data_IF_587927277211
#
_entry.id   IF_587927277211
#
_cell.length_a   1.000
_cell.length_b   1.000
_cell.length_c   1.000
_cell.angle_alpha   90.00
_cell.angle_beta   90.00
_cell.angle_gamma   90.00
#
_symmetry.space_group_name_H-M   'P 1'
#
loop_
_entity.id
_entity.type
_entity.pdbx_description
1 polymer ?
#
# COMPACT_ATOMS: atom_id res chain seq x y z
N UNK A 1 4.16 2.43 28.87
CA UNK A 1 5.57 3.19 28.16
C UNK A 1 4.89 2.31 26.68
N UNK A 2 5.00 0.87 26.28
CA UNK A 2 5.11 0.79 25.09
C UNK A 2 3.57 0.95 23.92
N UNK A 3 2.75 1.21 24.64
CA UNK A 3 1.46 1.53 24.02
C UNK A 3 1.63 3.13 23.23
N UNK A 4 2.20 3.55 24.46
CA UNK A 4 2.37 5.59 23.56
C UNK A 4 3.34 5.37 22.45
N UNK A 5 4.63 4.61 22.33
CA UNK A 5 5.26 4.23 21.26
C UNK A 5 4.36 4.15 20.26
N UNK A 6 3.62 3.07 20.64
CA UNK A 6 2.77 2.77 18.63
C UNK A 6 1.97 3.42 18.64
N UNK A 7 1.29 4.36 19.60
CA UNK A 7 0.56 5.55 19.38
C UNK A 7 1.63 7.02 18.08
N UNK A 8 2.78 6.46 18.53
CA UNK A 8 3.60 7.53 18.09
C UNK A 8 3.68 7.44 16.54
N UNK A 9 4.15 5.87 16.40
CA UNK A 9 4.63 5.58 15.67
C UNK A 9 3.13 5.59 14.14
N UNK A 10 2.08 5.32 14.77
CA UNK A 10 1.00 5.45 14.00
C UNK A 10 0.63 6.96 13.60
N UNK A 11 0.88 7.70 14.52
CA UNK A 11 0.89 8.89 14.38
C UNK A 11 1.49 9.78 13.47
N UNK A 12 2.51 9.41 13.20
CA UNK A 12 4.12 9.46 11.93
C UNK A 12 3.38 8.90 10.83
N UNK A 13 2.65 7.44 10.34
CA UNK A 13 2.41 7.17 9.68
C UNK A 13 1.25 8.19 8.60
N UNK A 14 0.15 7.94 9.88
CA UNK A 14 -0.46 9.19 9.39
C UNK A 14 -0.03 10.48 8.97
N UNK A 15 0.81 11.21 9.92
CA UNK A 15 1.67 12.77 9.27
C UNK A 15 2.16 12.09 7.50
N UNK A 16 2.77 11.08 7.18
CA UNK A 16 3.27 10.57 6.08
C UNK A 16 1.69 10.94 5.12
N UNK A 17 1.29 10.14 5.19
CA UNK A 17 -0.17 10.04 4.39
C UNK A 17 -0.78 10.95 4.41
N UNK A 18 -0.97 11.77 5.43
CA UNK A 18 -1.79 13.45 5.51
C UNK A 18 -0.83 14.50 3.89
N UNK A 19 0.23 14.47 4.81
CA UNK A 19 1.76 15.26 3.64
C UNK A 19 1.47 14.53 2.31
N UNK A 20 1.46 13.23 1.70
CA UNK A 20 1.25 12.80 0.66
C UNK A 20 -0.30 13.26 -0.32
N UNK A 21 -1.70 13.36 0.69
CA UNK A 21 -2.57 14.03 0.02
C UNK A 21 -2.67 15.33 0.13
N UNK A 22 -2.00 16.06 1.02
CA UNK A 22 -1.74 17.93 0.71
C UNK A 22 -0.80 17.76 -0.62
N UNK A 23 0.30 17.29 -0.95
CA UNK A 23 1.01 17.04 -2.02
C UNK A 23 0.20 17.03 -3.41
N UNK A 24 -0.64 15.89 -3.48
CA UNK A 24 -1.61 15.34 -4.11
C UNK A 24 -2.50 16.60 -4.41
N UNK A 25 -3.37 17.24 -3.59
CA UNK A 25 -4.67 18.35 -3.78
C UNK A 25 -3.42 19.38 -4.33
N UNK A 26 -2.59 19.77 -3.68
CA UNK A 26 -2.46 20.90 -4.23
C UNK A 26 -1.32 21.11 -5.59
N UNK A 27 -0.96 19.93 -6.11
CA UNK A 27 -0.45 19.51 -7.60
C UNK A 27 -1.26 19.09 -8.49
N UNK A 28 -2.52 18.81 -8.19
CA UNK A 28 -3.45 17.75 -8.54
C UNK A 28 -3.38 16.84 -9.39
N UNK A 29 -2.25 16.07 -8.79
CA UNK A 29 -1.93 14.91 -9.13
C UNK A 29 -2.82 13.46 -9.50
N UNK A 30 -2.32 12.97 -10.55
CA UNK A 30 -3.47 11.73 -10.96
C UNK A 30 -3.01 10.43 -10.28
N UNK A 31 -1.91 10.59 -9.00
CA UNK A 31 -1.19 9.32 -7.95
C UNK A 31 -2.29 9.26 -7.09
N UNK A 32 -2.48 8.65 -6.31
CA UNK A 32 -3.31 8.17 -4.91
C UNK A 32 -1.81 9.07 -4.06
N UNK A 33 -2.64 10.15 -2.87
CA UNK A 33 -1.54 10.64 -1.84
C UNK A 33 -0.92 9.56 -1.12
N UNK A 34 -1.79 8.28 -0.65
CA UNK A 34 -0.88 7.32 -0.13
C UNK A 34 -0.29 7.21 -0.50
N UNK A 35 -0.05 6.88 -2.02
CA UNK A 35 1.81 6.53 -2.56
C UNK A 35 2.50 7.49 -2.48
N UNK A 36 2.15 8.87 -3.22
CA UNK A 36 3.07 9.40 -2.29
C UNK A 36 4.00 9.79 -0.62
N UNK A 37 3.00 10.01 -0.12
CA UNK A 37 3.46 9.48 1.30
C UNK A 37 4.22 8.35 1.19
N UNK A 38 3.85 7.14 0.73
CA UNK A 38 4.95 6.23 1.16
C UNK A 38 6.56 6.78 0.09
N UNK A 39 6.03 7.00 -0.68
CA UNK A 39 7.56 7.60 -1.47
C UNK A 39 8.78 8.40 -0.65
N UNK A 40 7.54 9.48 -0.45
CA UNK A 40 8.20 10.33 1.20
C UNK A 40 9.05 9.53 2.07
N UNK A 41 8.25 8.62 2.74
CA UNK A 41 8.85 7.62 4.01
C UNK A 41 10.11 7.11 3.57
N UNK A 42 9.98 6.31 2.19
CA UNK A 42 10.96 5.71 1.54
C UNK A 42 12.31 6.48 1.41
N UNK A 43 11.78 8.24 0.92
CA UNK A 43 12.80 9.40 1.06
C UNK A 43 13.54 9.27 1.95
N UNK A 44 12.99 9.18 3.63
CA UNK A 44 13.16 9.32 4.44
C UNK A 44 14.09 8.03 5.40
N UNK A 45 13.87 7.13 4.77
CA UNK A 45 14.32 6.11 4.74
C UNK A 45 15.58 6.00 3.98
N UNK A 46 15.74 5.92 3.23
CA UNK A 46 17.08 6.44 2.57
C UNK A 46 18.04 6.97 2.66
N UNK A 47 17.48 8.49 3.36
CA UNK A 47 18.15 9.36 4.03
C UNK A 47 18.86 8.85 5.42
N UNK A 48 18.36 7.96 5.65
CA UNK A 48 18.80 7.34 7.42
C UNK A 48 18.47 8.42 8.35
N UNK A 49 16.98 9.45 7.71
CA UNK A 49 16.86 10.14 8.77
C UNK A 49 15.98 8.89 9.49
N UNK A 50 15.29 8.21 8.79
CA UNK A 50 13.95 7.03 10.11
C UNK A 50 14.67 5.82 9.92
N UNK A 51 14.60 5.36 11.35
CA UNK A 51 15.06 3.98 10.82
C UNK A 51 13.80 2.99 10.76
N UNK A 52 13.09 2.32 9.82
CA UNK A 52 12.10 1.11 9.48
C UNK A 52 11.94 0.20 11.11
N UNK A 53 13.36 -0.09 11.26
CA UNK A 53 12.79 -0.21 13.00
C UNK A 53 11.94 0.16 14.16
N UNK A 54 12.14 1.47 14.07
CA UNK A 54 11.30 2.53 14.58
C UNK A 54 9.19 2.66 14.53
N UNK A 55 9.21 2.31 13.20
CA UNK A 55 7.73 2.01 12.56
C UNK A 55 7.47 0.53 13.06
N UNK A 56 8.26 -0.21 13.18
CA UNK A 56 8.06 -1.75 13.19
C UNK A 56 6.39 -1.65 14.06
N UNK A 57 6.80 -1.55 15.42
CA UNK A 57 5.48 -2.17 16.48
C UNK A 57 4.43 -1.55 16.05
N UNK A 58 4.09 -0.16 15.06
CA UNK A 58 2.96 0.46 15.18
C UNK A 58 2.36 -0.08 13.62
N UNK A 59 3.35 -0.41 12.39
CA UNK A 59 2.68 -0.99 11.64
C UNK A 59 2.30 -2.38 11.52
N UNK A 60 2.75 -3.09 12.59
CA UNK A 60 2.57 -4.78 12.79
C UNK A 60 1.41 -4.72 13.56
N UNK A 61 0.79 -3.43 14.51
CA UNK A 61 -0.54 -3.59 14.95
C UNK A 61 -1.58 -3.31 13.71
N UNK A 62 -1.20 -2.51 12.97
CA UNK A 62 -1.93 -1.72 12.01
C UNK A 62 -2.31 -3.50 10.80
N UNK A 63 -1.12 -3.92 10.61
CA UNK A 63 -1.38 -5.00 9.86
C UNK A 63 -1.94 -5.96 10.36
N UNK A 64 -1.80 -6.55 11.85
CA UNK A 64 -2.37 -7.57 12.65
C UNK A 64 -4.11 -7.11 12.53
N UNK A 65 -4.63 -5.70 12.58
CA UNK A 65 -5.93 -5.68 12.67
C UNK A 65 -6.17 -5.42 10.94
N UNK A 66 -5.13 -5.49 9.95
CA UNK A 66 -6.36 -5.19 8.41
C UNK A 66 -7.30 -5.51 8.44
N UNK A 67 -7.70 -7.03 8.60
CA UNK A 67 -9.13 -7.48 8.18
C UNK A 67 -10.20 -6.80 8.86
N UNK A 68 -10.01 -6.17 9.93
CA UNK A 68 -10.78 -5.24 10.49
C UNK A 68 -10.95 -3.79 9.96
N UNK A 69 -10.31 -3.47 9.56
CA UNK A 69 -9.86 -2.55 8.64
C UNK A 69 -10.86 -2.30 7.61
N UNK A 70 -10.56 -3.84 6.42
CA UNK A 70 -11.28 -3.99 5.41
C UNK A 70 -13.08 -3.98 5.44
N UNK A 71 -13.17 -4.80 7.26
CA UNK A 71 -14.53 -4.73 6.93
C UNK A 71 -15.39 -3.99 6.85
N UNK A 72 -15.61 -2.88 6.81
CA UNK A 72 -16.47 -1.02 6.64
C UNK A 72 -16.46 -1.55 5.15
N UNK A 73 -15.03 -1.40 4.41
CA UNK A 73 -15.08 -1.41 2.54
C UNK A 73 -15.38 -2.38 2.14
N UNK A 74 -15.89 -4.05 3.01
CA UNK A 74 -16.53 -5.02 2.39
C UNK A 74 -17.86 -4.87 2.61
N UNK A 75 -18.15 -4.55 3.48
CA UNK A 75 -19.81 -4.03 3.90
C UNK A 75 -20.44 -2.80 3.46
N UNK A 76 -19.38 -1.63 2.80
CA UNK A 76 -20.11 -1.05 1.70
C UNK A 76 -20.64 -1.34 0.49
N UNK A 77 -19.72 -2.81 -0.03
CA UNK A 77 -19.94 -3.34 -1.51
C UNK A 77 -20.99 -3.98 -1.47
N UNK A 78 -21.29 -4.89 -0.15
CA UNK A 78 -22.53 -5.69 -0.31
C UNK A 78 -23.63 -5.02 -0.44
N UNK A 79 -24.06 -3.54 -0.23
CA UNK A 79 -25.03 -2.38 -0.33
C UNK A 79 -25.54 -2.92 -1.90
N UNK A 80 -24.44 -2.84 -2.77
CA UNK A 80 -24.10 -2.81 -3.95
C UNK A 80 -24.42 -4.22 -4.80
N UNK A 81 -25.03 -5.03 -4.07
CA UNK A 81 -25.16 -6.84 -4.98
C UNK A 81 -26.03 -6.41 -6.09
N UNK A 82 -26.20 -5.44 -6.71
CA UNK A 82 -27.28 -5.33 -8.13
C UNK A 82 -25.99 -5.64 -9.37
N UNK A 83 -24.87 -5.10 -9.11
CA UNK A 83 -23.91 -4.98 -9.87
C UNK A 83 -23.16 -6.76 -9.85
N UNK A 84 -23.48 -7.51 -9.23
CA UNK A 84 -23.15 -9.07 -9.20
C UNK A 84 -23.87 -9.68 -9.74
N UNK A 85 -25.53 -9.36 -9.66
CA UNK A 85 -26.41 -10.29 -10.23
C UNK A 85 -26.65 -10.79 -11.65
N UNK A 86 -25.78 -10.83 -12.64
CA UNK A 86 -25.57 -11.43 -13.47
C UNK A 86 -23.97 -11.51 -14.15
N UNK A 87 -23.33 -10.52 -13.93
CA UNK A 87 -21.52 -10.59 -14.31
C UNK A 87 -20.71 -10.81 -13.37
N UNK A 88 -21.36 -11.15 -11.99
CA UNK A 88 -20.58 -11.01 -10.72
C UNK A 88 -19.76 -12.70 -10.61
N UNK A 89 -19.41 -13.61 -11.82
CA UNK A 89 -18.64 -14.22 -11.93
C UNK A 89 -17.66 -14.06 -12.81
N UNK A 90 -17.49 -13.22 -13.91
CA UNK A 90 -17.12 -13.05 -15.18
C UNK A 90 -15.69 -12.02 -14.41
N UNK A 91 -16.24 -10.75 -13.43
CA UNK A 91 -15.43 -10.11 -12.48
C UNK A 91 -14.51 -10.86 -11.35
N UNK A 92 -14.90 -12.17 -11.05
CA UNK A 92 -13.69 -12.74 -10.18
C UNK A 92 -13.24 -13.20 -11.20
N UNK A 93 -13.29 -14.01 -12.69
CA UNK A 93 -12.45 -14.43 -13.24
C UNK A 93 -11.36 -13.18 -13.73
N UNK A 94 -11.96 -12.25 -14.30
CA UNK A 94 -11.13 -11.24 -14.96
C UNK A 94 -9.99 -10.54 -13.77
N UNK A 95 -10.46 -10.88 -12.17
CA UNK A 95 -9.84 -10.06 -11.44
C UNK A 95 -8.43 -11.23 -11.16
N UNK A 96 -9.42 -12.39 -11.07
CA UNK A 96 -7.89 -13.20 -10.96
C UNK A 96 -6.86 -13.76 -11.57
N UNK A 97 -7.28 -13.46 -13.10
CA UNK A 97 -6.45 -13.59 -14.06
C UNK A 97 -5.29 -11.91 -14.54
N UNK A 98 -6.27 -10.83 -14.30
CA UNK A 98 -5.13 -10.09 -13.61
C UNK A 98 -4.19 -9.91 -13.05
N UNK A 99 -4.55 -10.09 -11.55
CA UNK A 99 -3.96 -10.16 -10.75
C UNK A 99 -2.91 -11.39 -10.97
N UNK A 100 -2.70 -12.16 -11.49
CA UNK A 100 -1.32 -13.07 -11.98
C UNK A 100 -0.97 -12.75 -12.67
N UNK A 101 -1.58 -12.08 -13.28
CA UNK A 101 -0.05 -11.69 -14.89
C UNK A 101 0.24 -10.64 -15.20
N UNK A 102 -0.10 -9.81 -13.66
CA UNK A 102 0.20 -8.59 -13.01
C UNK A 102 1.41 -9.21 -11.95
N UNK A 103 0.96 -10.44 -10.96
CA UNK A 103 2.01 -10.36 -10.59
C UNK A 103 3.78 -11.03 -11.24
N UNK A 104 3.19 -12.05 -12.13
CA UNK A 104 3.53 -12.46 -12.99
C UNK A 104 4.86 -11.43 -13.72
N UNK A 105 4.24 -10.42 -14.75
CA UNK A 105 4.94 -9.60 -15.43
C UNK A 105 5.66 -8.80 -14.45
N UNK A 106 5.01 -8.45 -13.41
CA UNK A 106 6.39 -7.47 -12.12
C UNK A 106 7.15 -7.98 -11.70
N UNK A 107 7.20 -9.53 -11.17
CA UNK A 107 8.10 -10.49 -10.76
C UNK A 107 9.60 -10.21 -11.59
N UNK A 108 8.91 -10.71 -13.16
CA UNK A 108 9.86 -11.21 -14.44
C UNK A 108 10.48 -9.82 -14.50
N UNK A 109 10.21 -8.57 -14.87
CA UNK A 109 10.81 -7.40 -14.88
C UNK A 109 11.69 -7.13 -13.99
N UNK A 110 11.57 -7.18 -12.96
CA UNK A 110 12.59 -7.18 -11.51
C UNK A 110 13.58 -7.92 -11.51
N UNK A 111 13.39 -9.58 -11.72
CA UNK A 111 14.19 -10.42 -12.41
C UNK A 111 14.88 -10.36 -13.36
N UNK A 112 14.83 -9.36 -14.52
CA UNK A 112 15.46 -9.07 -15.72
C UNK A 112 15.99 -8.42 -15.11
N UNK A 113 16.46 -7.10 -14.69
CA UNK A 113 16.90 -5.94 -14.00
C UNK A 113 17.77 -6.28 -13.47
N UNK A 114 18.11 -7.39 -11.90
CA UNK A 114 18.70 -7.73 -11.59
C UNK A 114 19.78 -8.30 -12.30
N UNK A 115 18.79 -9.16 -13.17
CA UNK A 115 20.04 -10.72 -13.80
C UNK A 115 21.02 -9.48 -14.97
N UNK A 116 20.58 -8.25 -15.26
CA UNK A 116 21.66 -7.61 -16.00
C UNK A 116 22.29 -6.77 -15.15
N UNK A 117 22.15 -6.46 -14.16
CA UNK A 117 22.95 -5.98 -12.94
C UNK A 117 23.81 -6.90 -12.10
N UNK A 118 24.31 -7.93 -13.04
CA UNK A 118 25.02 -8.98 -12.09
C UNK A 118 26.22 -9.44 -13.70
N UNK A 119 26.14 -9.07 -14.53
CA UNK A 119 26.73 -9.07 -15.51
C UNK A 119 27.40 -8.24 -15.91
N UNK A 120 27.73 -7.11 -14.92
CA UNK A 120 28.57 -6.28 -15.56
C UNK A 120 29.64 -5.92 -14.12
N UNK A 121 29.90 -7.34 -13.49
CA UNK A 121 31.29 -7.09 -12.70
C UNK A 121 31.84 -8.80 -12.90
#
# INVERSE_FOLDING_TARGET
MQTIRIVFHIAILFLFYYTGVWIQEAFQLMIPGSIIGMLLLLGCFSLNIVKPAWLEQGTSLLLSHMPLLFLPVTAGIIAHTSLFAGEGLWLVVIAYISTLLVLVTSGWTVQLLLKRGTRDE
#
